data_IF_190479493726
#
_entry.id   IF_190479493726
#
_cell.length_a   1.000
_cell.length_b   1.000
_cell.length_c   1.000
_cell.angle_alpha   90.00
_cell.angle_beta   90.00
_cell.angle_gamma   90.00
#
_symmetry.space_group_name_H-M   'P 1'
#
loop_
_entity.id
_entity.type
_entity.pdbx_description
1 polymer ?
#
# COMPACT_ATOMS: atom_id res chain seq x y z
N UNK A 1 30.32 4.71 -10.84
CA UNK A 1 29.12 5.23 -10.34
C UNK A 1 27.97 4.20 -10.22
N UNK A 2 27.30 3.20 -9.64
CA UNK A 2 26.22 2.18 -9.16
C UNK A 2 25.05 3.07 -9.80
N UNK A 3 24.17 3.21 -10.50
CA UNK A 3 23.25 4.03 -10.24
C UNK A 3 22.19 3.56 -9.32
N UNK A 4 21.71 4.15 -8.23
CA UNK A 4 20.77 4.66 -6.98
C UNK A 4 19.42 4.10 -7.79
N UNK A 5 19.46 3.74 -8.72
CA UNK A 5 17.91 3.59 -9.14
C UNK A 5 17.18 2.66 -8.81
N UNK A 6 15.74 2.78 -8.51
CA UNK A 6 14.68 2.46 -7.78
C UNK A 6 13.30 2.47 -8.61
N UNK A 7 12.46 1.84 -8.46
CA UNK A 7 10.91 1.69 -8.85
C UNK A 7 10.00 1.70 -7.71
N UNK A 8 9.14 2.87 -7.89
CA UNK A 8 8.13 2.92 -6.76
C UNK A 8 6.71 3.25 -7.20
N UNK A 9 5.71 2.15 -6.79
CA UNK A 9 4.10 2.35 -6.92
C UNK A 9 3.56 3.18 -6.40
N UNK A 10 2.92 4.19 -6.84
CA UNK A 10 1.92 4.60 -6.27
C UNK A 10 0.73 4.81 -6.80
N UNK A 11 -0.27 5.93 -5.91
CA UNK A 11 -1.52 5.88 -6.51
C UNK A 11 -1.82 7.43 -7.42
N UNK A 12 -2.14 7.60 -8.55
CA UNK A 12 -2.63 8.86 -9.20
C UNK A 12 -3.85 9.60 -9.20
N UNK A 13 -4.07 10.75 -9.11
CA UNK A 13 -4.87 11.47 -8.59
C UNK A 13 -5.00 12.80 -9.17
N UNK A 14 -5.67 13.35 -10.40
CA UNK A 14 -5.39 14.49 -10.81
C UNK A 14 -3.84 14.89 -11.19
N UNK A 15 -3.54 14.10 -11.58
CA UNK A 15 -2.37 13.91 -12.24
C UNK A 15 -1.02 14.04 -11.05
N UNK A 16 -1.31 14.19 -10.36
CA UNK A 16 -0.15 13.90 -8.62
C UNK A 16 -0.17 12.26 -8.12
N UNK A 17 0.90 12.28 -7.71
CA UNK A 17 1.51 10.77 -7.46
C UNK A 17 1.53 10.86 -5.53
N UNK A 18 0.61 10.12 -5.22
CA UNK A 18 0.50 9.60 -3.50
C UNK A 18 0.85 8.34 -3.08
N UNK A 19 1.86 8.26 -1.87
CA UNK A 19 1.32 7.03 -1.46
C UNK A 19 0.39 5.93 -1.30
N UNK A 20 0.28 5.02 -1.72
CA UNK A 20 -0.70 4.24 -1.80
C UNK A 20 -1.22 3.97 -0.49
N UNK A 21 -0.47 3.82 0.51
CA UNK A 21 -0.74 3.33 1.99
C UNK A 21 -0.57 4.52 2.76
N UNK A 22 0.04 5.88 2.64
CA UNK A 22 0.14 6.64 3.93
C UNK A 22 -0.20 8.07 2.30
N UNK A 23 -1.81 8.42 2.33
CA UNK A 23 -2.19 9.10 1.50
C UNK A 23 -1.74 10.90 1.82
N UNK A 24 -1.33 11.40 3.00
CA UNK A 24 -0.59 12.40 2.96
C UNK A 24 0.29 12.49 2.07
N UNK A 25 1.22 11.66 1.94
CA UNK A 25 3.07 11.97 1.46
C UNK A 25 2.60 11.96 0.09
N UNK A 26 2.79 12.83 -1.30
CA UNK A 26 2.85 13.11 -2.31
C UNK A 26 4.43 12.91 -2.38
N UNK A 27 4.48 12.70 -3.67
CA UNK A 27 5.71 12.59 -4.74
C UNK A 27 5.85 13.77 -5.68
N UNK A 28 6.69 14.27 -5.17
CA UNK A 28 6.45 15.66 -6.67
C UNK A 28 8.17 15.26 -7.36
N UNK A 29 8.06 15.88 -8.44
CA UNK A 29 9.54 15.27 -9.52
C UNK A 29 10.34 16.38 -9.19
N UNK A 30 11.98 15.62 -8.51
CA UNK A 30 12.80 16.69 -8.32
C UNK A 30 12.64 16.53 -6.56
N UNK A 31 12.01 16.53 -6.02
CA UNK A 31 11.90 16.90 -4.83
C UNK A 31 12.50 15.83 -3.98
N UNK A 32 13.30 15.72 -2.89
CA UNK A 32 13.72 14.86 -1.78
C UNK A 32 12.55 14.99 -1.50
N UNK A 33 12.59 13.77 -0.92
CA UNK A 33 11.61 13.15 0.53
C UNK A 33 12.49 12.43 1.48
N UNK A 34 12.20 12.35 2.92
CA UNK A 34 12.96 12.32 3.97
C UNK A 34 12.09 11.57 4.80
N UNK A 35 12.23 10.21 5.55
CA UNK A 35 11.01 9.68 6.44
C UNK A 35 12.43 8.74 7.04
N UNK A 36 12.84 8.33 8.38
CA UNK A 36 13.67 7.66 8.68
C UNK A 36 13.04 6.13 8.73
N UNK A 37 14.07 5.17 8.21
CA UNK A 37 13.79 3.76 8.03
C UNK A 37 13.27 3.28 9.48
N UNK A 38 12.38 2.47 9.89
CA UNK A 38 12.27 1.64 11.11
C UNK A 38 11.66 0.22 10.78
N UNK A 39 11.67 -0.74 11.33
CA UNK A 39 11.30 -2.13 11.41
C UNK A 39 10.15 -2.21 11.60
N UNK A 40 9.90 -3.26 10.87
CA UNK A 40 8.41 -3.89 11.06
C UNK A 40 7.42 -2.99 10.22
N UNK A 41 8.01 -2.62 8.75
CA UNK A 41 7.12 -1.23 8.37
C UNK A 41 7.08 0.48 8.82
N UNK A 42 7.46 0.36 9.71
CA UNK A 42 7.27 1.61 10.35
C UNK A 42 7.85 3.20 9.96
N UNK A 43 8.85 2.96 8.96
CA UNK A 43 9.17 4.16 8.04
C UNK A 43 9.63 3.99 7.24
N UNK A 44 9.94 4.32 6.34
CA UNK A 44 10.79 4.88 5.22
C UNK A 44 10.18 4.65 3.99
N UNK A 45 11.17 4.99 2.88
CA UNK A 45 10.17 4.58 1.29
C UNK A 45 10.20 3.48 1.05
N UNK A 46 9.42 2.61 0.61
CA UNK A 46 9.22 1.57 0.33
C UNK A 46 9.55 1.01 -1.68
N UNK A 47 10.24 0.45 -2.03
CA UNK A 47 10.93 0.65 -3.21
C UNK A 47 11.55 -0.76 -3.95
N UNK A 48 11.32 -0.91 -5.33
CA UNK A 48 11.89 -2.11 -6.07
C UNK A 48 13.03 -1.83 -7.37
N UNK A 49 13.74 -2.93 -7.21
CA UNK A 49 14.91 -2.95 -8.14
C UNK A 49 14.62 -3.01 -9.42
N UNK A 50 13.42 -3.36 -9.97
CA UNK A 50 13.12 -2.88 -11.17
C UNK A 50 11.58 -3.01 -11.35
N UNK A 51 11.05 -2.11 -12.71
CA UNK A 51 9.88 -1.52 -12.88
C UNK A 51 8.50 -2.54 -12.80
N UNK A 52 9.15 -4.32 -13.15
CA UNK A 52 8.09 -5.36 -13.40
C UNK A 52 7.94 -5.85 -11.69
N UNK A 53 8.22 -5.80 -10.62
CA UNK A 53 8.50 -5.87 -9.32
C UNK A 53 8.03 -4.97 -8.59
N UNK A 54 8.14 -3.47 -9.12
CA UNK A 54 6.56 -2.35 -8.57
C UNK A 54 5.40 -2.66 -8.93
N UNK A 55 5.39 -2.91 -10.20
CA UNK A 55 4.11 -3.40 -11.03
C UNK A 55 3.51 -4.60 -10.22
N UNK A 56 3.84 -5.30 -9.80
CA UNK A 56 3.52 -6.63 -9.30
C UNK A 56 3.73 -6.83 -7.70
N UNK A 57 3.80 -5.56 -6.94
CA UNK A 57 3.56 -5.06 -5.69
C UNK A 57 2.34 -5.61 -5.08
N UNK A 58 2.51 -6.42 -3.90
CA UNK A 58 1.41 -6.72 -3.55
C UNK A 58 0.98 -5.33 -1.99
N UNK A 59 0.15 -4.96 -2.49
CA UNK A 59 0.07 -3.72 -1.84
C UNK A 59 -1.00 -4.19 -0.54
N UNK A 60 -0.64 -4.15 0.83
CA UNK A 60 -2.04 -3.95 1.97
C UNK A 60 -2.83 -3.41 2.01
N UNK A 61 -4.00 -4.29 2.02
CA UNK A 61 -5.21 -3.16 2.08
C UNK A 61 -5.39 -2.66 3.40
N UNK A 62 -5.57 -1.10 3.60
CA UNK A 62 -5.92 -0.38 4.61
C UNK A 62 -6.63 0.69 4.60
N UNK A 63 -7.59 0.76 5.86
CA UNK A 63 -8.84 1.32 5.86
C UNK A 63 -8.34 3.12 5.24
N UNK A 64 -8.57 4.30 4.31
CA UNK A 64 -8.23 5.08 4.52
C UNK A 64 -7.04 5.50 3.91
N UNK A 65 -6.23 4.43 3.21
CA UNK A 65 -5.48 4.35 1.95
C UNK A 65 -5.95 4.60 0.91
N UNK A 66 -4.95 4.74 0.09
CA UNK A 66 -5.08 5.59 -1.81
C UNK A 66 -4.99 4.35 -2.60
N UNK A 67 -5.63 3.36 -2.12
CA UNK A 67 -5.63 1.60 -2.89
C UNK A 67 -6.73 1.46 -3.75
N UNK A 68 -7.79 2.50 -3.78
CA UNK A 68 -9.09 2.41 -4.96
C UNK A 68 -8.65 2.83 -6.22
N UNK A 69 -7.57 4.34 -6.20
CA UNK A 69 -7.30 4.87 -7.68
C UNK A 69 -6.39 3.96 -8.39
N UNK A 70 -6.23 5.08 -9.62
CA UNK A 70 -5.24 4.34 -10.41
C UNK A 70 -3.59 4.24 -10.15
N UNK A 71 -2.97 3.33 -10.36
CA UNK A 71 -1.61 2.97 -10.22
C UNK A 71 -0.90 4.00 -10.89
N UNK A 72 0.49 4.21 -11.39
CA UNK A 72 1.88 4.44 -12.08
C UNK A 72 2.71 4.09 -11.66
N UNK A 73 3.92 4.02 -11.74
CA UNK A 73 5.19 3.40 -11.64
C UNK A 73 6.35 4.90 -11.63
N UNK A 74 6.72 5.23 -10.60
CA UNK A 74 7.82 5.91 -10.56
C UNK A 74 9.25 5.56 -10.48
N UNK A 75 9.69 6.35 -11.35
CA UNK A 75 11.83 5.79 -11.20
C UNK A 75 12.13 7.10 -10.25
N UNK A 76 12.66 6.54 -9.60
CA UNK A 76 13.43 7.27 -7.97
C UNK A 76 15.03 7.05 -8.00
N UNK A 77 15.61 7.60 -7.49
CA UNK A 77 16.46 7.79 -6.63
C UNK A 77 16.37 7.75 -5.19
N UNK A 78 17.02 6.69 -4.72
CA UNK A 78 17.41 6.42 -2.87
C UNK A 78 18.47 6.19 -2.30
N UNK A 79 18.93 6.44 -1.22
CA UNK A 79 20.31 6.56 -0.58
C UNK A 79 19.68 6.64 0.95
N UNK A 80 20.62 7.02 2.04
CA UNK A 80 20.72 6.76 3.44
C UNK A 80 20.76 5.37 4.02
N UNK A 81 20.19 5.19 4.86
CA UNK A 81 20.09 4.17 5.32
C UNK A 81 18.79 3.07 4.50
N UNK A 82 18.60 1.78 4.85
CA UNK A 82 18.20 0.81 4.37
C UNK A 82 17.96 -0.47 4.82
N UNK A 83 16.89 -1.04 4.50
CA UNK A 83 16.23 -2.25 5.04
C UNK A 83 15.45 -3.43 3.70
N UNK A 84 16.27 -4.22 3.33
CA UNK A 84 15.93 -5.23 2.82
C UNK A 84 14.64 -6.30 3.43
N UNK A 85 13.29 -6.46 2.87
CA UNK A 85 12.56 -7.08 3.44
C UNK A 85 12.18 -8.11 2.27
N UNK A 86 11.62 -9.48 2.71
CA UNK A 86 10.94 -10.49 2.20
C UNK A 86 10.72 -10.13 0.27
N UNK A 87 9.91 -10.98 -0.47
CA UNK A 87 10.02 -10.90 -1.97
C UNK A 87 10.44 -9.40 -2.45
N UNK A 88 11.84 -9.35 -2.43
CA UNK A 88 12.80 -7.81 -3.03
C UNK A 88 11.75 -6.30 -2.17
N UNK A 89 11.08 -6.14 -1.59
CA UNK A 89 11.45 -4.97 -1.40
C UNK A 89 12.10 -4.39 -0.72
N UNK A 90 12.43 -3.51 -0.92
CA UNK A 90 13.32 -2.70 -0.32
C UNK A 90 12.76 -1.08 0.40
N UNK A 91 13.75 -0.79 1.35
CA UNK A 91 12.78 0.40 2.17
C UNK A 91 14.22 0.94 2.50
N UNK A 92 14.18 2.33 1.92
CA UNK A 92 15.17 3.78 2.03
C UNK A 92 14.77 4.78 3.05
N UNK A 93 15.86 5.38 3.40
CA UNK A 93 15.92 6.61 4.23
C UNK A 93 15.11 8.20 3.51
N UNK A 94 15.92 8.03 2.38
CA UNK A 94 15.74 9.10 0.95
C UNK A 94 15.37 9.41 -0.59
N UNK A 95 14.02 9.86 -0.47
CA UNK A 95 14.16 9.41 -2.32
C UNK A 95 13.70 10.61 -2.97
N UNK A 96 14.17 10.22 -4.08
CA UNK A 96 13.80 11.51 -5.16
C UNK A 96 13.12 10.78 -6.33
N UNK A 97 11.98 11.19 -6.73
CA UNK A 97 11.63 11.03 -8.11
C UNK A 97 12.10 11.77 -9.16
N UNK A 98 11.72 11.32 -10.65
CA UNK A 98 12.57 11.26 -11.50
C UNK A 98 11.63 11.68 -12.75
N UNK A 99 11.30 9.99 -12.92
CA UNK A 99 11.11 10.08 -13.87
C UNK A 99 9.83 9.37 -13.66
N UNK A 100 8.62 9.45 -14.34
CA UNK A 100 7.11 8.98 -14.63
C UNK A 100 7.26 7.46 -15.25
N UNK A 101 6.91 6.87 -15.28
CA UNK A 101 6.95 5.63 -16.05
C UNK A 101 5.26 5.28 -16.74
N UNK A 102 4.36 5.87 -15.86
CA UNK A 102 3.32 4.91 -16.00
C UNK A 102 2.88 3.58 -15.73
N UNK A 103 1.73 3.51 -16.06
CA UNK A 103 1.33 2.12 -15.72
C UNK A 103 1.62 1.40 -17.37
N UNK A 104 1.73 -0.03 -16.91
CA UNK A 104 1.90 -1.11 -18.86
C UNK A 104 0.18 -1.18 -18.97
N UNK A 105 0.30 -0.81 -19.85
CA UNK A 105 -1.20 -0.22 -20.72
C UNK A 105 -2.37 -1.55 -20.62
N UNK A 106 -1.11 -2.97 -20.32
CA UNK A 106 -2.28 -4.09 -20.17
C UNK A 106 -2.52 -4.33 -18.25
N UNK A 107 -2.08 -3.92 -17.42
CA UNK A 107 -2.58 -3.81 -16.33
C UNK A 107 -4.26 -3.43 -16.26
N UNK A 108 -5.00 -3.98 -16.99
CA UNK A 108 -6.55 -3.44 -16.54
C UNK A 108 -6.73 -4.12 -15.23
N UNK A 109 -6.87 -2.40 -14.14
CA UNK A 109 -7.93 -2.38 -13.65
C UNK A 109 -9.01 -2.64 -14.24
N UNK A 110 -9.96 -3.37 -13.85
CA UNK A 110 -11.05 -3.17 -14.26
C UNK A 110 -12.16 -1.88 -14.81
N UNK A 111 -11.88 -0.73 -14.71
CA UNK A 111 -12.09 0.60 -14.30
C UNK A 111 -11.42 1.12 -15.36
N UNK A 112 -11.59 0.87 -16.86
CA UNK A 112 -10.85 1.48 -17.70
C UNK A 112 -11.08 3.32 -17.42
N UNK A 113 -10.44 3.90 -17.36
CA UNK A 113 -10.19 5.71 -17.21
C UNK A 113 -8.95 5.73 -18.54
N UNK A 114 -9.66 6.38 -19.21
CA UNK A 114 -8.65 7.06 -20.70
C UNK A 114 -7.46 7.96 -20.07
N UNK A 115 -5.85 7.25 -19.59
CA UNK A 115 -5.39 8.35 -19.24
C UNK A 115 -4.79 8.49 -20.61
N UNK A 116 -4.58 9.51 -21.16
CA UNK A 116 -3.58 10.04 -22.19
C UNK A 116 -2.34 10.23 -21.87
N UNK A 117 -0.99 9.89 -21.49
CA UNK A 117 0.01 10.79 -21.04
C UNK A 117 -0.19 11.69 -22.58
N UNK A 118 -0.04 13.15 -22.62
CA UNK A 118 0.41 13.80 -23.53
C UNK A 118 1.78 14.24 -23.31
N UNK A 119 2.49 13.31 -23.64
CA UNK A 119 3.85 14.05 -24.10
C UNK A 119 4.72 12.99 -24.91
N UNK A 120 5.21 12.81 -26.00
CA UNK A 120 6.10 11.91 -26.89
C UNK A 120 6.88 11.02 -26.26
N UNK A 121 6.68 9.69 -26.42
CA UNK A 121 7.92 9.25 -26.19
C UNK A 121 7.35 7.50 -26.95
N UNK A 122 7.67 6.91 -28.19
CA UNK A 122 7.56 5.59 -29.14
C UNK A 122 6.32 5.11 -29.48
N UNK A 123 6.58 5.14 -30.69
CA UNK A 123 5.61 4.24 -31.44
C UNK A 123 5.26 2.72 -31.24
N UNK A 124 4.84 2.61 -30.10
CA UNK A 124 4.46 0.55 -29.39
C UNK A 124 2.75 0.70 -29.52
N UNK A 125 2.27 0.30 -30.47
CA UNK A 125 0.83 -0.40 -30.52
C UNK A 125 -0.07 0.66 -30.82
N UNK A 126 -0.85 0.73 -32.11
CA UNK A 126 -1.61 1.65 -32.53
C UNK A 126 -2.35 0.16 -33.41
N UNK A 127 -3.17 -0.55 -32.85
CA UNK A 127 -4.59 -1.10 -33.92
C UNK A 127 -5.20 -1.51 -32.74
N UNK A 128 -6.45 -1.24 -32.76
CA UNK A 128 -7.30 -1.67 -32.64
C UNK A 128 -8.54 -0.86 -31.59
N UNK A 129 -9.50 -0.23 -31.74
CA UNK A 129 -10.79 -0.10 -30.72
C UNK A 129 -11.80 0.84 -30.98
N UNK A 130 -12.84 -0.01 -32.35
CA UNK A 130 -13.78 1.41 -32.32
C UNK A 130 -14.76 1.08 -32.05
N UNK A 131 -14.79 -0.27 -31.71
CA UNK A 131 -16.31 -0.90 -30.82
C UNK A 131 -16.89 -0.76 -29.24
N UNK A 132 -15.95 -0.69 -28.57
CA UNK A 132 -16.03 -0.94 -26.99
C UNK A 132 -16.18 0.27 -26.67
N UNK A 133 -16.69 1.44 -27.39
CA UNK A 133 -16.71 3.05 -26.74
C UNK A 133 -18.37 2.85 -26.02
N UNK A 134 -19.40 2.07 -26.71
CA UNK A 134 -20.96 2.14 -26.18
C UNK A 134 -21.10 1.06 -25.05
N UNK A 135 -19.94 0.49 -24.75
CA UNK A 135 -20.46 -0.69 -23.26
C UNK A 135 -20.37 -0.19 -22.53
N UNK A 136 -19.03 1.09 -22.16
CA UNK A 136 -18.64 1.74 -21.07
C UNK A 136 -19.92 3.02 -20.12
N UNK A 137 -20.37 3.49 -20.98
CA UNK A 137 -21.34 4.61 -20.30
C UNK A 137 -22.75 3.42 -20.06
N UNK A 138 -22.88 2.83 -19.98
CA UNK A 138 -23.95 1.78 -19.17
C UNK A 138 -23.10 1.24 -17.91
N UNK A 139 -22.34 1.02 -17.36
CA UNK A 139 -21.33 0.66 -16.49
C UNK A 139 -21.38 1.74 -15.45
N UNK A 140 -20.96 2.99 -15.80
CA UNK A 140 -20.65 4.34 -15.15
C UNK A 140 -22.29 4.35 -14.44
N UNK A 141 -23.34 4.22 -15.38
CA UNK A 141 -24.63 5.52 -15.03
C UNK A 141 -25.06 3.94 -14.21
N UNK A 142 -24.58 2.70 -13.75
CA UNK A 142 -25.33 1.94 -12.91
C UNK A 142 -24.61 1.75 -11.68
N UNK A 143 -22.84 2.19 -11.62
CA UNK A 143 -22.11 2.40 -10.36
C UNK A 143 -22.81 3.90 -9.55
N UNK A 144 -22.74 4.70 -10.63
CA UNK A 144 -23.45 6.26 -10.03
C UNK A 144 -24.83 6.21 -9.33
N UNK A 145 -25.80 5.59 -10.07
CA UNK A 145 -26.87 5.14 -9.10
C UNK A 145 -26.62 4.21 -7.72
N UNK A 146 -25.81 3.12 -7.77
CA UNK A 146 -25.55 2.22 -6.36
C UNK A 146 -25.08 3.53 -5.66
N UNK A 147 -24.45 4.83 -5.94
CA UNK A 147 -23.96 5.40 -4.41
C UNK A 147 -24.79 6.39 -4.39
N UNK A 148 -26.15 6.78 -5.19
CA UNK A 148 -27.14 7.70 -4.92
C UNK A 148 -27.58 7.02 -3.76
N UNK A 149 -28.14 5.67 -4.45
CA UNK A 149 -29.26 5.18 -3.50
C UNK A 149 -28.51 4.82 -2.20
N UNK A 150 -27.30 4.40 -2.15
CA UNK A 150 -26.90 4.54 -0.62
C UNK A 150 -26.80 5.70 -0.02
N UNK A 151 -26.36 6.92 -0.66
CA UNK A 151 -26.09 7.92 0.31
C UNK A 151 -27.88 9.14 0.56
N UNK A 152 -28.38 8.72 0.34
CA UNK A 152 -30.06 8.83 0.25
C UNK A 152 -30.76 7.85 1.19
N UNK A 153 -30.32 6.51 1.76
CA UNK A 153 -30.67 5.73 2.27
C UNK A 153 -30.04 6.82 4.15
N UNK A 154 -29.61 6.81 4.09
CA UNK A 154 -28.97 7.43 5.41
C UNK A 154 -29.50 8.51 5.65
N UNK A 155 -29.86 9.34 4.70
CA UNK A 155 -30.75 10.81 5.18
C UNK A 155 -32.16 10.72 5.43
N UNK A 156 -32.62 8.90 6.04
CA UNK A 156 -34.15 9.07 6.15
C UNK A 156 -33.90 8.56 7.80
N UNK A 157 -32.95 8.38 8.25
CA UNK A 157 -33.02 7.81 9.55
C UNK A 157 -32.22 8.87 10.60
N UNK A 158 -32.70 9.92 10.51
CA UNK A 158 -32.23 10.81 11.71
C UNK A 158 -33.33 11.03 12.75
N UNK A 159 -34.49 10.86 12.74
CA UNK A 159 -35.20 10.62 14.32
C UNK A 159 -35.30 9.75 15.11
N UNK A 160 -34.34 9.12 15.51
CA UNK A 160 -34.36 8.29 16.57
C UNK A 160 -33.35 7.83 17.16
N UNK A 161 -32.40 9.37 17.61
CA UNK A 161 -31.41 8.95 19.23
C UNK A 161 -30.76 10.00 19.92
N UNK A 162 -31.93 10.65 20.62
CA UNK A 162 -31.04 10.73 21.87
C UNK A 162 -31.43 9.78 22.99
N UNK A 163 -30.55 8.45 23.49
CA UNK A 163 -30.83 8.06 24.34
C UNK A 163 -28.79 6.89 24.41
N UNK A 164 -28.36 7.19 25.37
CA UNK A 164 -27.32 5.89 25.85
C UNK A 164 -25.76 6.66 25.07
N UNK A 165 -25.47 8.17 25.98
CA UNK A 165 -23.97 7.77 26.83
C UNK A 165 -23.69 7.01 27.85
N UNK A 166 -23.46 5.43 26.67
CA UNK A 166 -22.39 4.83 27.81
C UNK A 166 -22.29 3.31 26.95
N UNK A 167 -20.84 3.38 26.55
CA UNK A 167 -20.47 1.76 26.16
C UNK A 167 -18.87 1.70 26.52
N UNK A 168 -18.92 1.13 27.74
CA UNK A 168 -17.54 0.41 28.56
C UNK A 168 -16.59 0.10 27.24
N UNK A 169 -15.49 -0.10 27.72
CA UNK A 169 -14.03 -0.56 27.52
C UNK A 169 -13.89 -2.47 27.32
N UNK A 170 -14.68 -2.36 26.62
CA UNK A 170 -14.52 -4.18 26.62
C UNK A 170 -13.60 -4.76 26.26
N UNK A 171 -12.67 -4.29 26.97
CA UNK A 171 -11.66 -5.43 27.35
C UNK A 171 -11.53 -6.90 27.25
N UNK A 172 -11.90 -7.26 25.85
CA UNK A 172 -11.98 -8.83 25.78
C UNK A 172 -10.72 -9.29 26.56
N UNK A 173 -11.18 -10.21 27.44
CA UNK A 173 -10.82 -11.35 28.12
C UNK A 173 -9.92 -12.02 26.72
N UNK A 174 -8.20 -12.30 27.23
CA UNK A 174 -7.75 -13.36 26.37
C UNK A 174 -8.05 -14.48 26.21
N UNK A 175 -8.18 -14.83 24.73
CA UNK A 175 -8.90 -16.03 24.66
C UNK A 175 -8.27 -17.45 25.11
N UNK A 176 -8.42 -18.52 25.95
CA UNK A 176 -8.01 -19.76 26.13
C UNK A 176 -6.45 -19.99 25.63
N UNK A 177 -7.25 -20.29 24.65
CA UNK A 177 -5.77 -20.87 23.64
C UNK A 177 -4.07 -19.19 23.94
N UNK A 178 -4.76 -18.42 23.95
CA UNK A 178 -3.59 -17.35 24.33
C UNK A 178 -2.42 -17.77 25.77
N UNK A 179 -3.58 -17.98 26.53
CA UNK A 179 -3.08 -18.21 27.80
C UNK A 179 -1.93 -19.54 27.45
N UNK A 180 -2.61 -20.32 27.19
CA UNK A 180 -2.00 -22.00 26.85
C UNK A 180 -0.44 -21.71 25.94
N UNK A 181 -0.38 -21.13 24.78
CA UNK A 181 0.45 -20.68 24.28
C UNK A 181 1.35 -19.83 25.41
N UNK A 182 1.46 -19.08 25.56
CA UNK A 182 2.13 -17.72 27.23
C UNK A 182 2.56 -19.34 28.17
N UNK A 183 1.89 -20.18 28.71
CA UNK A 183 2.56 -20.60 29.60
C UNK A 183 3.60 -22.06 28.92
N UNK A 184 3.26 -22.33 27.73
CA UNK A 184 4.15 -23.18 27.09
C UNK A 184 5.90 -21.73 26.77
N UNK A 185 5.22 -21.25 26.57
CA UNK A 185 6.66 -20.56 26.28
C UNK A 185 7.50 -19.94 27.43
N UNK A 186 7.00 -19.94 28.63
CA UNK A 186 7.41 -19.88 29.87
C UNK A 186 8.03 -20.89 30.49
N UNK A 187 7.86 -22.14 30.05
CA UNK A 187 7.92 -23.51 29.96
C UNK A 187 9.54 -23.83 29.48
N UNK A 188 9.59 -23.61 28.01
CA UNK A 188 10.62 -23.53 27.12
C UNK A 188 11.79 -23.06 27.53
N UNK A 189 11.36 -21.22 28.22
CA UNK A 189 12.58 -20.15 28.24
C UNK A 189 13.34 -20.81 29.92
N UNK A 190 12.61 -21.46 30.65
CA UNK A 190 12.75 -22.29 32.38
C UNK A 190 14.07 -23.66 31.55
N UNK A 191 13.80 -24.12 30.49
CA UNK A 191 14.55 -25.18 30.19
C UNK A 191 15.51 -25.00 29.33
N UNK A 192 15.83 -23.83 28.28
CA UNK A 192 16.78 -23.47 28.11
C UNK A 192 17.80 -22.71 29.10
N UNK A 193 17.35 -22.38 30.17
CA UNK A 193 18.13 -21.72 31.05
C UNK A 193 18.86 -22.96 31.92
N UNK A 194 18.18 -23.79 31.78
CA UNK A 194 18.70 -25.08 32.86
C UNK A 194 20.06 -25.30 32.23
N UNK A 195 19.85 -25.77 30.58
CA UNK A 195 20.71 -26.30 29.86
C UNK A 195 21.49 -25.74 29.92
N UNK A 196 21.90 -24.00 29.85
CA UNK A 196 22.82 -23.08 30.15
C UNK A 196 23.51 -23.29 31.27
N UNK A 197 23.09 -23.43 32.40
CA UNK A 197 23.31 -23.69 33.81
C UNK A 197 24.51 -25.24 33.90
N UNK A 198 23.71 -26.07 33.42
CA UNK A 198 24.32 -27.38 33.33
C UNK A 198 25.69 -27.33 32.25
N UNK A 199 25.73 -26.37 31.35
CA UNK A 199 26.70 -26.37 30.39
C UNK A 199 27.64 -25.58 30.94
N UNK A 200 27.60 -24.48 31.74
CA UNK A 200 28.16 -23.50 32.88
C UNK A 200 28.98 -24.44 34.12
N UNK A 201 28.52 -25.04 34.54
CA UNK A 201 29.12 -26.59 35.42
C UNK A 201 30.15 -27.52 35.30
N UNK A 202 30.18 -27.82 33.65
CA UNK A 202 30.66 -29.04 32.82
C UNK A 202 32.48 -28.48 33.05
N UNK A 203 32.63 -26.74 32.66
CA UNK A 203 33.55 -26.38 32.33
C UNK A 203 34.09 -25.96 33.79
#
# INVERSE_FOLDING_TARGET
>A
MERNTYYKQVACIDSRFFSIIDPKVEYILGETLHQKVEKNHKGGFFVYSSPELAVNAQVALKLGSNWIFPRSVLKVHCWGDFIQYPKFKLCFEYIKPIEILGFPRQYLTSSNINWHPSTSLGNYGQTLNKSLISSQDSVRKEAQEILNRIVLSESSSQDIRSETLNTQKNCRKPTSSLMKMREETKKLELEVQRMEQIMKSNI
#
